data_IF_877037895878
#
_entry.id   IF_877037895878
#
_cell.length_a   1.000
_cell.length_b   1.000
_cell.length_c   1.000
_cell.angle_alpha   90.00
_cell.angle_beta   90.00
_cell.angle_gamma   90.00
#
_symmetry.space_group_name_H-M   'P 1'
#
loop_
_entity.id
_entity.type
_entity.pdbx_description
1 polymer ?
#
# COMPACT_ATOMS: atom_id res chain seq x y z
N UNK A 1 -5.88 -8.75 18.36
CA UNK A 1 -7.00 -9.40 17.21
C UNK A 1 -6.35 -9.74 16.27
N UNK A 2 -6.49 -10.76 15.76
CA UNK A 2 -6.15 -11.50 14.54
C UNK A 2 -6.68 -11.05 13.47
N UNK A 3 -6.59 -10.79 12.48
CA UNK A 3 -6.92 -10.03 11.28
C UNK A 3 -6.73 -11.49 10.23
N UNK A 4 -7.30 -11.93 9.82
CA UNK A 4 -7.31 -13.35 8.72
C UNK A 4 -7.07 -12.32 7.28
N UNK A 5 -6.17 -12.38 6.23
CA UNK A 5 -6.30 -11.95 5.09
C UNK A 5 -6.90 -12.90 4.05
N UNK A 6 -7.99 -12.18 3.76
CA UNK A 6 -9.09 -13.30 2.53
C UNK A 6 -8.39 -12.76 1.44
N UNK A 7 -7.59 -13.70 0.59
CA UNK A 7 -7.01 -13.41 -0.53
C UNK A 7 -8.17 -13.21 -2.00
N UNK A 8 -9.24 -13.65 -1.95
CA UNK A 8 -10.70 -13.55 -3.01
C UNK A 8 -11.59 -13.19 -2.68
N UNK A 9 -11.50 -11.94 -2.29
CA UNK A 9 -12.57 -11.02 -1.70
C UNK A 9 -13.80 -11.17 -2.61
N UNK A 10 -13.42 -11.14 -3.98
CA UNK A 10 -14.31 -11.32 -5.07
C UNK A 10 -14.61 -12.64 -5.80
N UNK A 11 -14.50 -13.47 -5.33
CA UNK A 11 -14.58 -14.56 -6.01
C UNK A 11 -14.22 -15.14 -7.00
N UNK A 12 -13.03 -13.91 -7.87
CA UNK A 12 -12.62 -14.18 -8.89
C UNK A 12 -11.14 -13.57 -8.29
N UNK A 13 -9.82 -14.89 -8.19
CA UNK A 13 -8.75 -14.86 -8.23
C UNK A 13 -8.03 -13.99 -8.71
N UNK A 14 -8.49 -13.91 -9.97
CA UNK A 14 -7.38 -13.05 -11.17
C UNK A 14 -8.07 -11.21 -11.08
N UNK A 15 -9.31 -11.19 -10.36
CA UNK A 15 -9.84 -9.64 -10.68
C UNK A 15 -9.61 -9.24 -8.92
N UNK A 16 -8.93 -10.27 -7.92
CA UNK A 16 -8.03 -10.01 -6.72
C UNK A 16 -7.24 -9.46 -6.38
N UNK A 17 -6.32 -10.24 -7.25
CA UNK A 17 -4.84 -9.94 -8.08
C UNK A 17 -5.01 -8.35 -8.82
N UNK A 18 -5.30 -7.96 -9.59
CA UNK A 18 -5.82 -6.75 -10.40
C UNK A 18 -6.08 -5.52 -9.52
N UNK A 19 -6.88 -6.10 -8.20
CA UNK A 19 -7.08 -4.72 -7.66
C UNK A 19 -5.80 -4.80 -6.35
N UNK A 20 -5.39 -5.87 -5.95
CA UNK A 20 -4.38 -5.89 -4.85
C UNK A 20 -3.03 -5.02 -5.76
N UNK A 21 -2.97 -5.35 -7.15
CA UNK A 21 -1.67 -4.85 -8.10
C UNK A 21 -1.87 -2.65 -7.94
N UNK A 22 -3.01 -2.84 -8.07
CA UNK A 22 -3.70 -1.11 -8.28
C UNK A 22 -2.56 0.41 -7.63
N UNK A 23 -1.87 -0.07 -6.27
CA UNK A 23 -1.11 0.55 -5.45
C UNK A 23 0.43 0.79 -6.22
N UNK A 24 0.81 -0.14 -6.64
CA UNK A 24 2.06 -0.51 -7.57
C UNK A 24 1.70 0.26 -9.09
N UNK A 25 0.50 0.24 -9.61
CA UNK A 25 0.34 0.57 -10.85
C UNK A 25 0.45 1.83 -10.53
N UNK A 26 -0.23 2.82 -9.65
CA UNK A 26 -0.20 3.68 -9.45
C UNK A 26 1.02 4.53 -8.97
N UNK A 27 2.18 3.73 -8.23
CA UNK A 27 3.15 4.59 -7.83
C UNK A 27 3.95 4.90 -8.92
N UNK A 28 4.14 3.32 -9.68
CA UNK A 28 4.74 3.45 -10.82
C UNK A 28 4.68 3.99 -12.15
N UNK A 29 2.90 4.31 -12.17
CA UNK A 29 2.55 5.24 -13.76
C UNK A 29 2.66 6.90 -13.13
N UNK A 30 2.66 7.33 -11.96
CA UNK A 30 3.13 8.11 -11.68
C UNK A 30 4.45 8.63 -11.80
N UNK A 31 5.33 7.74 -11.44
CA UNK A 31 7.01 8.14 -11.57
C UNK A 31 7.45 8.09 -12.81
N UNK A 32 7.12 7.12 -13.93
CA UNK A 32 7.11 6.67 -15.06
C UNK A 32 6.87 7.07 -16.07
N UNK A 33 5.36 7.24 -16.28
CA UNK A 33 4.89 8.42 -17.36
C UNK A 33 4.81 9.85 -17.20
N UNK A 34 4.24 9.75 -15.91
CA UNK A 34 3.75 11.35 -15.54
C UNK A 34 4.64 12.29 -15.16
N UNK A 35 6.17 11.54 -14.60
CA UNK A 35 7.27 12.06 -14.12
C UNK A 35 6.56 13.13 -12.97
N UNK A 36 5.94 12.42 -11.79
CA UNK A 36 5.58 13.20 -10.78
C UNK A 36 6.66 13.26 -9.70
N UNK A 37 7.00 14.29 -8.72
CA UNK A 37 7.94 14.35 -7.71
C UNK A 37 7.61 12.84 -6.83
N UNK A 38 8.64 12.22 -6.19
CA UNK A 38 8.58 11.61 -5.53
C UNK A 38 7.97 11.25 -4.80
N UNK A 39 7.58 12.01 -3.74
CA UNK A 39 7.11 12.17 -2.45
C UNK A 39 5.49 12.25 -2.77
N UNK A 40 4.93 12.80 -4.13
CA UNK A 40 3.58 12.99 -4.16
C UNK A 40 2.98 11.85 -5.30
N UNK A 41 3.94 10.58 -5.60
CA UNK A 41 3.62 9.46 -5.82
C UNK A 41 4.01 8.50 -4.94
N UNK A 42 4.84 9.10 -3.84
CA UNK A 42 4.54 7.68 -2.64
C UNK A 42 3.45 8.12 -2.12
N UNK A 43 2.89 9.09 -1.62
CA UNK A 43 1.79 9.52 -0.76
C UNK A 43 0.26 8.97 -1.84
N UNK A 44 0.61 9.37 -2.90
CA UNK A 44 -0.58 8.62 -3.65
C UNK A 44 -0.67 6.88 -4.11
N UNK A 45 0.48 6.23 -3.90
CA UNK A 45 0.83 4.82 -3.50
C UNK A 45 0.10 4.07 -1.91
N UNK A 46 0.52 5.41 -1.04
CA UNK A 46 0.07 4.85 -0.02
C UNK A 46 -1.65 4.86 0.17
N UNK A 47 -2.28 6.36 -0.54
CA UNK A 47 -2.99 6.46 -0.23
C UNK A 47 -4.49 4.92 -1.05
N UNK A 48 -4.07 4.54 -2.34
CA UNK A 48 -4.76 4.01 -3.07
C UNK A 48 -4.28 2.84 -2.14
N UNK A 49 -3.37 2.09 -1.85
CA UNK A 49 -2.59 0.73 -0.89
C UNK A 49 -3.85 0.61 0.49
N UNK A 50 -4.20 1.82 1.02
CA UNK A 50 -4.67 1.99 2.11
C UNK A 50 -6.60 1.70 2.02
N UNK A 51 -6.69 2.50 0.92
CA UNK A 51 -7.64 2.41 0.21
C UNK A 51 -8.49 1.31 -0.56
N UNK A 52 -7.57 0.54 -0.89
CA UNK A 52 -7.88 -1.31 -1.26
C UNK A 52 -7.56 -2.28 -0.07
N UNK A 53 -7.11 -2.00 0.81
CA UNK A 53 -6.81 -3.00 1.61
C UNK A 53 -7.94 -2.62 2.65
N UNK A 54 -8.78 -1.52 2.98
CA UNK A 54 -9.85 -1.52 3.89
C UNK A 54 -11.22 -1.65 3.08
N UNK A 55 -11.25 -1.19 1.60
CA UNK A 55 -12.31 -1.18 1.01
C UNK A 55 -12.57 -2.32 0.18
N UNK A 56 -11.66 -3.31 0.00
CA UNK A 56 -11.69 -4.01 -0.90
C UNK A 56 -11.55 -5.45 -0.43
N UNK A 57 -10.21 -5.50 0.62
CA UNK A 57 -9.87 -6.50 1.49
C UNK A 57 -10.42 -6.28 2.99
N UNK A 58 -11.49 -5.58 3.18
CA UNK A 58 -11.76 -5.56 4.55
C UNK A 58 -11.09 -5.50 5.33
N UNK A 59 -9.55 -5.33 5.44
CA UNK A 59 -8.94 -4.85 6.42
C UNK A 59 -9.69 -3.74 7.55
N UNK A 60 -9.43 -4.13 9.01
CA UNK A 60 -9.89 -3.37 9.53
C UNK A 60 -8.92 -2.23 9.55
N UNK A 61 -9.37 -0.51 9.45
CA UNK A 61 -8.42 0.68 9.63
C UNK A 61 -7.31 0.44 10.66
N UNK A 62 -8.05 0.45 12.22
CA UNK A 62 -6.68 -0.02 12.97
C UNK A 62 -5.39 -0.60 12.22
N UNK A 63 -5.66 -2.03 11.97
CA UNK A 63 -4.69 -3.06 12.10
C UNK A 63 -4.01 -2.07 10.45
N UNK A 64 -4.92 -1.83 9.49
CA UNK A 64 -3.96 -1.46 7.90
C UNK A 64 -3.14 0.29 8.57
N UNK A 65 -3.41 0.92 9.51
CA UNK A 65 -3.03 2.17 9.84
C UNK A 65 -1.62 1.66 10.57
N UNK A 66 -1.89 0.96 11.27
CA UNK A 66 -0.49 0.51 11.99
C UNK A 66 0.21 -0.32 11.10
N UNK A 67 -0.29 -1.48 9.72
CA UNK A 67 0.79 -1.84 9.11
C UNK A 67 1.19 -0.50 8.29
N UNK A 68 0.91 0.58 7.73
CA UNK A 68 1.44 1.88 7.18
C UNK A 68 2.43 2.31 8.15
N UNK A 69 2.52 2.64 9.34
CA UNK A 69 3.12 3.12 10.15
C UNK A 69 4.31 2.46 10.28
N UNK A 70 3.99 1.05 10.07
CA UNK A 70 4.94 -0.18 10.90
C UNK A 70 5.73 -0.23 9.36
N UNK A 71 4.97 -0.18 8.50
CA UNK A 71 6.33 0.15 7.33
C UNK A 71 6.93 1.98 6.87
N UNK A 72 6.40 2.41 7.15
CA UNK A 72 7.18 3.95 7.69
C UNK A 72 8.37 4.15 8.53
N UNK A 73 8.33 3.30 9.38
CA UNK A 73 8.78 3.07 11.10
C UNK A 73 9.92 2.59 9.96
N UNK A 74 9.70 1.28 9.73
CA UNK A 74 10.76 0.16 8.42
C UNK A 74 11.36 0.88 7.17
N UNK A 75 10.79 1.63 6.84
CA UNK A 75 11.55 2.49 6.03
C UNK A 75 12.95 3.78 6.22
N UNK A 76 12.40 4.81 7.73
CA UNK A 76 12.96 5.33 8.19
C UNK A 76 14.30 5.08 8.94
N UNK A 77 14.13 3.71 9.36
CA UNK A 77 14.64 3.14 10.66
C UNK A 77 16.11 3.11 10.10
N UNK A 78 16.36 2.09 8.65
CA UNK A 78 17.66 2.09 7.80
C UNK A 78 18.28 3.48 7.08
N UNK A 79 17.46 4.28 7.23
CA UNK A 79 17.99 5.89 6.75
C UNK A 79 18.74 6.67 7.75
N UNK A 80 17.95 5.95 9.26
CA UNK A 80 18.61 7.01 10.28
C UNK A 80 19.81 6.29 10.69
N UNK A 81 20.18 5.16 10.43
CA UNK A 81 21.29 4.37 10.99
C UNK A 81 22.60 4.74 10.05
N UNK A 82 22.08 4.68 8.75
CA UNK A 82 22.93 5.16 7.95
C UNK A 82 23.47 6.96 7.95
N UNK A 83 22.60 7.56 8.67
CA UNK A 83 23.41 8.75 8.84
C UNK A 83 23.84 9.28 10.14
N UNK A 84 23.65 8.09 10.88
CA UNK A 84 24.27 7.95 12.70
C UNK A 84 25.97 7.29 12.53
#
# INVERSE_FOLDING_TARGET
>A
MNWTQLYNPLGNLWLSALLAALPVVVLLGLLAFFHVKAHWAAIAGLASSLLVAIVVFGMPTKIALAAAANGAAYGLFPIGWIVL
#
